data_IF_205212748371
#
_entry.id   IF_205212748371
#
_cell.length_a   1.000
_cell.length_b   1.000
_cell.length_c   1.000
_cell.angle_alpha   90.00
_cell.angle_beta   90.00
_cell.angle_gamma   90.00
#
_symmetry.space_group_name_H-M   'P 1'
#
loop_
_entity.id
_entity.type
_entity.pdbx_description
1 polymer ?
#
# COMPACT_ATOMS: atom_id res chain seq x y z
N UNK A 1 -41.76 -24.89 5.76
CA UNK A 1 -40.64 -24.68 6.92
C UNK A 1 -40.05 -22.93 5.99
N UNK A 2 -40.85 -22.00 6.96
CA UNK A 2 -40.93 -20.64 6.59
C UNK A 2 -39.16 -20.21 7.17
N UNK A 3 -38.48 -19.93 5.97
CA UNK A 3 -36.86 -20.03 6.53
C UNK A 3 -36.89 -18.55 7.35
N UNK A 4 -36.01 -18.13 7.82
CA UNK A 4 -35.62 -16.74 9.22
C UNK A 4 -36.05 -15.88 8.05
N UNK A 5 -36.82 -14.98 8.16
CA UNK A 5 -36.64 -13.69 7.63
C UNK A 5 -35.80 -12.73 7.57
N UNK A 6 -35.36 -12.20 6.23
CA UNK A 6 -34.70 -11.41 6.48
C UNK A 6 -34.80 -10.36 7.30
N UNK A 7 -33.69 -9.87 8.73
CA UNK A 7 -33.42 -8.77 9.22
C UNK A 7 -33.88 -7.48 8.42
N UNK A 8 -34.15 -6.28 9.11
CA UNK A 8 -34.15 -4.79 8.40
C UNK A 8 -33.00 -4.34 8.51
N UNK A 9 -32.37 -3.59 7.54
CA UNK A 9 -31.36 -3.05 7.71
C UNK A 9 -31.48 -2.12 9.16
N UNK A 10 -31.69 -1.54 9.67
CA UNK A 10 -31.84 -1.05 11.00
C UNK A 10 -31.47 -1.63 12.08
N UNK A 11 -31.91 -3.62 11.92
CA UNK A 11 -31.31 -4.31 13.20
C UNK A 11 -30.16 -4.95 12.73
N UNK A 12 -29.61 -4.81 11.32
CA UNK A 12 -29.05 -5.42 11.08
C UNK A 12 -27.40 -4.31 11.46
N UNK A 13 -27.51 -3.04 11.29
CA UNK A 13 -26.77 -1.77 11.63
C UNK A 13 -26.67 -1.77 13.17
N UNK A 14 -27.96 -2.55 14.07
CA UNK A 14 -27.90 -2.31 15.72
C UNK A 14 -26.38 -3.52 16.00
N UNK A 15 -26.94 -4.60 15.39
CA UNK A 15 -26.44 -5.73 15.68
C UNK A 15 -24.54 -5.95 15.25
N UNK A 16 -24.15 -4.94 14.29
CA UNK A 16 -22.85 -4.96 13.49
C UNK A 16 -22.31 -3.54 14.67
N UNK A 17 -22.89 -2.62 14.92
CA UNK A 17 -22.48 -1.62 15.63
C UNK A 17 -22.50 -2.88 17.32
N UNK A 18 -23.40 -2.92 18.13
CA UNK A 18 -23.14 -4.03 19.11
C UNK A 18 -21.47 -4.62 19.23
N UNK A 19 -21.44 -5.63 17.86
CA UNK A 19 -20.20 -6.25 17.83
C UNK A 19 -19.17 -5.68 17.25
N UNK A 20 -19.04 -4.77 16.63
CA UNK A 20 -17.69 -3.63 16.34
C UNK A 20 -16.93 -3.24 17.88
N UNK A 21 -18.49 -2.51 18.65
CA UNK A 21 -18.56 -1.90 20.41
C UNK A 21 -17.78 -3.06 21.43
N UNK A 22 -17.84 -3.99 21.11
CA UNK A 22 -17.38 -5.27 21.99
C UNK A 22 -16.06 -5.72 21.25
N UNK A 23 -15.78 -5.86 20.16
CA UNK A 23 -14.15 -6.25 19.64
C UNK A 23 -13.30 -4.69 20.09
N UNK A 24 -14.19 -3.27 19.90
CA UNK A 24 -13.37 -2.32 20.27
C UNK A 24 -12.41 -2.90 21.95
N UNK A 25 -13.43 -3.12 22.83
CA UNK A 25 -13.47 -3.15 24.21
C UNK A 25 -12.46 -4.39 24.17
N UNK A 26 -12.34 -5.44 23.40
CA UNK A 26 -11.71 -6.58 23.48
C UNK A 26 -10.10 -6.51 23.36
N UNK A 27 -10.35 -5.72 22.19
CA UNK A 27 -8.98 -5.26 21.84
C UNK A 27 -7.97 -4.43 22.38
N UNK A 28 -8.75 -3.14 22.71
CA UNK A 28 -8.07 -2.38 23.18
C UNK A 28 -7.85 -0.63 22.32
N UNK A 29 -9.23 -0.81 21.00
CA UNK A 29 -9.13 -0.50 19.92
C UNK A 29 -9.88 1.23 19.95
N UNK A 30 -9.65 1.82 19.44
CA UNK A 30 -10.76 2.67 19.20
C UNK A 30 -12.10 2.36 18.62
N UNK A 31 -13.16 2.48 18.47
CA UNK A 31 -14.46 1.86 17.84
C UNK A 31 -14.49 2.36 16.22
N UNK A 32 -13.82 3.46 16.41
CA UNK A 32 -13.76 4.33 14.62
C UNK A 32 -12.84 3.59 14.19
N UNK A 33 -11.67 3.25 14.52
CA UNK A 33 -10.57 2.16 13.96
C UNK A 33 -11.00 0.77 13.62
N UNK A 34 -11.91 -0.01 14.66
CA UNK A 34 -12.02 -0.93 14.30
C UNK A 34 -13.18 -0.85 13.22
N UNK A 35 -14.32 -0.09 12.98
CA UNK A 35 -15.13 -0.03 12.28
C UNK A 35 -14.57 0.53 10.89
N UNK A 36 -13.68 1.09 10.54
CA UNK A 36 -13.17 1.16 9.38
C UNK A 36 -12.22 0.06 8.66
N UNK A 37 -11.98 -0.45 9.56
CA UNK A 37 -11.21 -1.74 9.29
C UNK A 37 -12.00 -2.88 8.61
N UNK A 38 -13.21 -2.70 9.51
CA UNK A 38 -14.08 -3.38 8.71
C UNK A 38 -14.48 -3.28 7.67
N UNK A 39 -14.77 -2.25 7.37
CA UNK A 39 -15.22 -1.63 6.62
C UNK A 39 -14.47 -1.22 5.63
N UNK A 40 -13.13 -1.38 5.26
CA UNK A 40 -12.21 -1.58 4.46
C UNK A 40 -12.28 -2.74 3.83
N UNK A 41 -12.31 -4.11 4.58
CA UNK A 41 -12.48 -5.52 4.65
C UNK A 41 -13.69 -5.74 3.44
N UNK A 42 -14.90 -4.51 4.03
CA UNK A 42 -15.63 -5.47 2.99
C UNK A 42 -15.68 -4.78 1.80
N UNK A 43 -15.24 -3.69 1.51
CA UNK A 43 -14.83 -3.29 0.07
C UNK A 43 -13.54 -3.86 -0.56
N UNK A 44 -12.99 -4.59 -0.28
CA UNK A 44 -11.54 -5.39 -0.66
C UNK A 44 -12.45 -6.91 -0.96
N UNK A 45 -13.03 -7.06 -0.54
CA UNK A 45 -14.20 -8.31 -0.83
C UNK A 45 -14.68 -8.01 -2.32
N UNK A 46 -15.40 -7.09 -2.61
CA UNK A 46 -16.06 -6.45 -3.55
C UNK A 46 -14.67 -6.48 -4.34
N UNK A 47 -13.77 -5.64 -4.50
CA UNK A 47 -13.20 -5.17 -5.48
C UNK A 47 -12.11 -6.66 -5.70
N UNK A 48 -11.65 -7.37 -5.26
CA UNK A 48 -10.89 -8.52 -5.17
C UNK A 48 -12.15 -10.04 -5.97
N UNK A 49 -13.26 -10.35 -5.66
CA UNK A 49 -14.17 -10.88 -5.74
C UNK A 49 -14.60 -10.90 -7.63
N UNK A 50 -14.55 -9.49 -8.11
CA UNK A 50 -14.50 -8.99 -9.31
C UNK A 50 -13.28 -9.33 -10.38
N UNK A 51 -12.30 -9.32 -9.75
CA UNK A 51 -11.01 -9.31 -10.71
C UNK A 51 -10.08 -9.65 -9.79
N UNK A 52 -9.56 -11.02 -9.62
CA UNK A 52 -8.94 -10.93 -8.42
C UNK A 52 -7.24 -10.90 -8.60
N UNK A 53 -7.60 -11.38 -9.73
CA UNK A 53 -6.08 -10.90 -10.36
C UNK A 53 -5.47 -9.76 -11.22
N UNK A 54 -6.00 -9.13 -11.09
CA UNK A 54 -5.79 -7.74 -11.54
C UNK A 54 -5.30 -6.40 -10.30
N UNK A 55 -6.02 -6.77 -9.62
CA UNK A 55 -5.91 -5.75 -8.41
C UNK A 55 -4.70 -6.07 -7.13
N UNK A 56 -4.02 -5.42 -7.16
CA UNK A 56 -2.99 -5.37 -5.55
C UNK A 56 -3.39 -4.88 -4.73
N UNK A 57 -3.20 -5.16 -3.08
CA UNK A 57 -3.22 -3.98 -2.40
C UNK A 57 -2.20 -4.18 -1.68
N UNK A 58 -1.58 -2.44 -1.70
CA UNK A 58 -0.40 -2.05 -1.08
C UNK A 58 -0.67 -1.49 0.52
N UNK A 59 0.53 -0.51 0.86
CA UNK A 59 0.43 -0.17 1.68
C UNK A 59 0.29 -0.57 3.49
N UNK A 60 -0.63 0.26 4.26
CA UNK A 60 -0.56 0.08 5.48
C UNK A 60 -1.67 -1.02 5.48
N UNK A 61 -2.75 -1.18 4.82
CA UNK A 61 -3.87 -2.26 4.97
C UNK A 61 -3.49 -3.18 4.77
N UNK A 62 -2.36 -3.62 3.94
CA UNK A 62 -1.35 -4.69 3.26
C UNK A 62 -1.02 -5.52 4.72
N UNK A 63 -0.48 -4.65 5.26
CA UNK A 63 0.26 -4.98 6.81
C UNK A 63 -0.54 -5.05 7.89
N UNK A 64 -2.10 -5.01 7.48
CA UNK A 64 -2.85 -5.06 8.56
C UNK A 64 -3.55 -6.51 8.23
N UNK A 65 -3.36 -7.04 7.04
CA UNK A 65 -3.88 -8.18 6.53
C UNK A 65 -3.21 -9.29 7.33
N UNK A 66 -1.71 -9.16 6.50
CA UNK A 66 -0.39 -9.82 7.03
C UNK A 66 -0.53 -10.25 8.85
N UNK A 67 -0.16 -8.67 9.25
CA UNK A 67 -0.13 -8.63 10.67
C UNK A 67 -1.35 -7.90 11.17
N UNK A 68 -2.00 -8.88 11.97
CA UNK A 68 -3.29 -8.19 12.80
C UNK A 68 -3.44 -7.38 13.84
N UNK A 69 -1.95 -7.17 14.21
CA UNK A 69 -1.72 -6.19 15.87
C UNK A 69 -0.84 -4.95 14.71
N UNK A 70 -1.13 -5.42 13.64
CA UNK A 70 -0.08 -3.77 13.23
C UNK A 70 -1.38 -2.83 13.42
N UNK A 71 -0.53 -1.53 13.04
CA UNK A 71 -1.43 -0.12 13.39
C UNK A 71 -2.50 -0.16 12.42
N UNK A 72 -3.62 0.09 12.96
CA UNK A 72 -4.44 0.40 11.92
C UNK A 72 -4.24 1.36 10.70
N UNK A 73 -4.83 1.24 9.89
CA UNK A 73 -4.77 2.21 8.08
C UNK A 73 -5.61 2.51 8.24
N UNK A 74 -6.00 3.75 7.89
CA UNK A 74 -7.24 4.77 7.58
C UNK A 74 -7.34 4.88 5.93
N UNK A 75 -6.65 4.18 5.24
CA UNK A 75 -6.83 4.36 3.76
C UNK A 75 -6.38 3.50 2.80
N UNK A 76 -7.04 2.70 1.48
CA UNK A 76 -6.35 1.96 0.91
C UNK A 76 -5.38 1.91 -0.39
N UNK A 77 -4.03 1.13 -0.24
CA UNK A 77 -3.21 1.51 -1.57
C UNK A 77 -3.88 -0.04 -2.77
N UNK A 78 -4.22 0.85 -3.61
CA UNK A 78 -5.04 -0.36 -4.61
C UNK A 78 -3.84 0.18 -6.36
N UNK A 79 -3.10 -1.17 -6.14
CA UNK A 79 -2.20 -0.81 -7.87
C UNK A 79 -2.94 -2.07 -9.21
N UNK A 80 -3.23 -1.48 -9.72
CA UNK A 80 -4.08 -2.24 -11.21
C UNK A 80 -2.68 -2.82 -11.75
N UNK A 81 -2.33 -4.30 -12.06
CA UNK A 81 -1.61 -5.04 -12.23
C UNK A 81 -1.46 -4.77 -14.20
N UNK A 82 -2.47 -4.52 -14.96
CA UNK A 82 -2.25 -4.74 -16.06
C UNK A 82 -1.95 -3.99 -17.06
N UNK A 83 -1.10 -2.88 -17.01
CA UNK A 83 -0.66 -1.84 -17.33
C UNK A 83 -1.79 -0.99 -17.94
N UNK A 84 -3.05 -1.18 -17.40
CA UNK A 84 -4.20 -0.27 -17.86
C UNK A 84 -3.80 0.77 -17.80
N UNK A 85 -4.96 2.01 -18.87
CA UNK A 85 -4.94 3.49 -18.67
C UNK A 85 -5.40 3.64 -16.95
N UNK A 86 -5.45 4.90 -16.59
CA UNK A 86 -5.93 5.16 -15.26
C UNK A 86 -7.09 5.20 -15.11
N UNK A 87 -8.04 5.91 -15.74
CA UNK A 87 -9.08 5.93 -16.61
C UNK A 87 -9.70 4.41 -16.46
N UNK A 88 -9.59 3.90 -16.86
CA UNK A 88 -9.84 2.38 -16.83
C UNK A 88 -9.71 2.14 -15.99
N UNK A 89 -8.64 2.17 -15.03
CA UNK A 89 -8.60 1.52 -13.44
C UNK A 89 -9.40 1.92 -12.68
N UNK A 90 -9.87 3.42 -12.72
CA UNK A 90 -11.08 4.12 -12.23
C UNK A 90 -12.42 3.75 -12.49
N UNK A 91 -12.78 3.14 -13.84
CA UNK A 91 -14.16 2.95 -14.13
C UNK A 91 -14.31 1.70 -13.48
N UNK A 92 -13.40 0.64 -13.61
CA UNK A 92 -13.22 -0.81 -12.94
C UNK A 92 -13.28 -0.74 -11.69
N UNK A 93 -12.75 0.14 -10.87
CA UNK A 93 -13.17 0.92 -9.30
C UNK A 93 -14.66 0.82 -8.85
N UNK A 94 -15.15 1.84 -9.95
CA UNK A 94 -16.80 1.92 -9.67
C UNK A 94 -17.37 1.06 -9.93
N UNK A 95 -17.16 -0.21 -11.07
CA UNK A 95 -17.57 -1.22 -11.13
C UNK A 95 -17.89 -2.44 -10.17
N UNK A 96 -16.92 -2.47 -9.81
CA UNK A 96 -16.68 -3.00 -8.09
C UNK A 96 -16.89 -2.63 -6.85
N UNK A 97 -16.95 -1.56 -6.69
CA UNK A 97 -18.03 -0.94 -5.76
C UNK A 97 -19.08 -0.92 -5.45
N UNK A 98 -20.42 -0.71 -6.86
CA UNK A 98 -21.19 -0.66 -6.95
C UNK A 98 -21.84 -2.29 -6.83
N UNK A 99 -20.54 -3.04 -7.00
CA UNK A 99 -21.47 -4.46 -6.43
C UNK A 99 -22.90 -4.66 -5.90
N UNK A 100 -23.50 -4.84 -5.82
CA UNK A 100 -24.78 -5.55 -5.10
C UNK A 100 -24.26 -7.03 -4.20
N UNK A 101 -25.18 -7.77 -3.76
CA UNK A 101 -25.37 -8.99 -3.19
C UNK A 101 -24.03 -9.55 -2.63
N UNK A 102 -23.25 -9.27 -2.25
CA UNK A 102 -22.13 -9.09 -1.57
C UNK A 102 -22.29 -9.09 -0.04
N UNK A 103 -22.42 -8.14 0.40
CA UNK A 103 -23.12 -7.71 1.93
C UNK A 103 -23.79 -7.05 1.77
N UNK A 104 -24.83 -6.22 2.99
CA UNK A 104 -25.86 -5.18 2.99
C UNK A 104 -24.97 -3.86 3.04
N UNK A 105 -23.79 -3.43 2.66
CA UNK A 105 -23.58 -1.98 2.54
C UNK A 105 -23.26 -1.96 0.68
N UNK A 106 -23.62 -0.58 0.98
CA UNK A 106 -23.19 0.13 -0.56
C UNK A 106 -22.59 0.85 -0.35
N UNK A 107 -21.67 0.51 -1.42
CA UNK A 107 -20.35 1.62 -1.70
C UNK A 107 -20.57 2.28 -2.71
N UNK A 108 -19.61 3.73 -3.03
CA UNK A 108 -20.11 4.31 -4.13
C UNK A 108 -18.37 5.29 -4.35
N UNK A 109 -17.90 5.50 -5.07
CA UNK A 109 -17.21 6.49 -5.50
C UNK A 109 -17.78 7.81 -5.13
N UNK A 110 -17.48 8.75 -4.40
CA UNK A 110 -18.20 9.82 -3.96
C UNK A 110 -17.18 11.65 -4.73
N UNK A 111 -16.17 11.09 -4.79
CA UNK A 111 -15.17 11.97 -5.26
C UNK A 111 -13.78 10.87 -5.98
N UNK A 112 -13.25 12.10 -6.63
CA UNK A 112 -12.12 10.99 -7.70
C UNK A 112 -11.28 12.44 -8.10
N UNK A 113 -9.90 12.55 -7.58
CA UNK A 113 -9.12 13.81 -7.93
C UNK A 113 -7.40 12.87 -8.38
N UNK A 114 -7.74 13.47 -9.95
CA UNK A 114 -6.04 13.10 -10.33
C UNK A 114 -4.47 14.01 -9.19
N UNK A 115 -3.67 13.35 -9.62
CA UNK A 115 -2.76 13.10 -8.36
C UNK A 115 -1.32 13.09 -8.95
N UNK A 116 -0.46 14.01 -9.39
CA UNK A 116 0.32 13.92 -10.30
C UNK A 116 1.33 13.53 -9.02
N UNK A 117 1.76 13.95 -8.10
CA UNK A 117 2.09 13.35 -6.85
C UNK A 117 2.10 11.36 -6.71
N UNK A 118 1.30 11.14 -7.15
CA UNK A 118 1.16 9.67 -6.82
C UNK A 118 0.97 9.05 -8.71
N UNK A 119 0.92 9.83 -9.29
CA UNK A 119 0.32 9.33 -10.75
C UNK A 119 -0.59 8.58 -10.75
N UNK A 120 -1.54 9.24 -10.08
CA UNK A 120 -2.76 8.40 -10.06
C UNK A 120 -3.75 8.91 -9.81
N UNK A 121 -4.95 8.18 -8.80
CA UNK A 121 -6.08 8.66 -8.23
C UNK A 121 -6.20 9.14 -7.02
N UNK A 122 -6.50 10.38 -6.43
CA UNK A 122 -7.33 10.12 -5.10
C UNK A 122 -8.47 9.75 -4.82
N UNK A 123 -9.32 8.71 -4.53
CA UNK A 123 -10.58 8.08 -5.06
C UNK A 123 -11.11 8.30 -3.42
N UNK A 124 -12.33 8.95 -2.87
CA UNK A 124 -12.79 8.43 -2.12
C UNK A 124 -14.04 7.76 -2.05
N UNK A 125 -13.89 6.56 -1.24
CA UNK A 125 -15.65 6.12 -1.13
C UNK A 125 -16.44 6.29 -0.10
N UNK A 126 -17.35 6.26 -0.37
CA UNK A 126 -18.51 6.63 0.61
C UNK A 126 -19.26 5.19 1.02
N UNK A 127 -19.31 4.47 2.38
CA UNK A 127 -20.35 3.33 2.61
C UNK A 127 -21.34 3.83 3.14
N UNK A 128 -22.21 3.21 2.81
CA UNK A 128 -23.68 2.83 3.36
C UNK A 128 -24.31 1.72 3.93
N UNK A 129 -25.34 1.68 4.84
CA UNK A 129 -26.18 0.67 5.50
C UNK A 129 -27.58 0.98 5.51
N UNK A 130 -28.34 0.70 4.60
CA UNK A 130 -29.69 1.58 4.08
C UNK A 130 -29.28 3.11 3.67
N UNK A 131 -29.99 4.12 4.23
CA UNK A 131 -30.32 5.58 3.86
C UNK A 131 -29.16 6.24 4.28
N UNK A 132 -28.45 5.70 5.43
CA UNK A 132 -27.54 6.37 6.16
C UNK A 132 -26.15 6.10 6.30
N UNK A 133 -25.27 7.17 5.85
CA UNK A 133 -23.90 6.62 5.73
C UNK A 133 -23.19 6.01 7.23
N UNK A 134 -22.28 5.17 6.72
CA UNK A 134 -21.43 4.32 7.52
C UNK A 134 -20.03 4.84 7.89
N UNK A 135 -19.70 4.85 6.91
CA UNK A 135 -18.24 5.33 6.65
C UNK A 135 -17.88 5.99 5.71
N UNK A 136 -16.62 6.57 5.40
CA UNK A 136 -15.73 6.94 4.37
C UNK A 136 -14.57 7.19 4.56
N UNK A 137 -13.88 6.58 3.47
CA UNK A 137 -12.56 6.40 3.60
C UNK A 137 -11.84 7.15 2.00
N UNK A 138 -10.68 7.17 2.27
CA UNK A 138 -9.89 7.15 1.04
C UNK A 138 -8.62 6.07 0.39
N UNK A 139 -8.53 5.86 -0.64
CA UNK A 139 -7.93 5.44 -1.57
C UNK A 139 -6.72 5.70 -2.98
N UNK A 140 -5.66 5.47 -2.61
CA UNK A 140 -4.57 5.81 -3.42
C UNK A 140 -4.62 4.46 -4.32
N UNK A 141 -5.45 5.12 -5.76
CA UNK A 141 -5.37 4.29 -6.80
C UNK A 141 -3.78 5.02 -7.86
N UNK A 142 -3.44 3.33 -7.90
CA UNK A 142 -2.11 3.71 -9.17
C UNK A 142 -2.12 3.03 -9.97
N UNK A 143 -1.78 2.52 -11.78
CA UNK A 143 -1.48 1.51 -12.17
C UNK A 143 -0.20 1.29 -12.14
N UNK A 144 -0.09 0.06 -12.30
CA UNK A 144 2.05 -0.23 -12.68
C UNK A 144 2.50 -0.15 -13.35
N UNK A 145 3.41 1.06 -13.07
CA UNK A 145 4.12 1.77 -14.18
C UNK A 145 5.48 1.21 -14.22
N UNK A 146 6.04 0.28 -12.93
CA UNK A 146 7.24 0.05 -12.22
C UNK A 146 7.16 -1.27 -12.84
N UNK A 147 6.20 -1.89 -12.18
CA UNK A 147 5.72 -3.20 -11.41
C UNK A 147 6.14 -3.57 -10.39
N UNK A 148 6.43 -4.89 -10.06
CA UNK A 148 7.16 -5.53 -9.05
C UNK A 148 7.66 -6.52 -8.70
N UNK A 149 8.19 -7.25 -8.02
CA UNK A 149 9.51 -7.95 -8.20
C UNK A 149 9.13 -9.00 -7.25
N UNK A 150 9.05 -9.05 -6.41
CA UNK A 150 8.64 -10.69 -5.67
C UNK A 150 7.46 -11.12 -5.81
N UNK A 151 7.45 -12.84 -5.38
CA UNK A 151 6.07 -12.89 -5.29
C UNK A 151 4.90 -12.58 -4.87
N UNK A 152 3.34 -12.15 -5.37
CA UNK A 152 2.32 -11.77 -4.69
C UNK A 152 1.85 -13.10 -3.52
N UNK A 153 1.65 -12.28 -3.09
CA UNK A 153 1.15 -13.21 -1.88
C UNK A 153 -0.19 -13.16 -1.52
N UNK A 154 -1.16 -14.11 -1.22
CA UNK A 154 -2.58 -13.91 -0.86
C UNK A 154 -2.98 -14.05 0.45
N UNK A 155 -4.15 -13.31 1.35
CA UNK A 155 -4.52 -13.20 2.50
C UNK A 155 -5.82 -13.18 2.05
N UNK A 156 -6.83 -13.77 3.15
CA UNK A 156 -8.18 -13.83 3.07
C UNK A 156 -8.83 -12.26 4.28
N UNK A 157 -9.77 -12.03 3.85
CA UNK A 157 -10.41 -10.72 4.05
C UNK A 157 -10.83 -11.37 5.04
N UNK A 158 -10.67 -12.17 5.81
CA UNK A 158 -11.59 -12.39 7.54
C UNK A 158 -11.56 -11.14 8.80
N UNK A 159 -12.65 -11.40 9.09
CA UNK A 159 -12.87 -10.32 10.27
C UNK A 159 -12.42 -11.03 11.97
N UNK A 160 -12.25 -10.02 12.32
CA UNK A 160 -11.67 -10.95 13.62
C UNK A 160 -12.64 -10.77 15.02
N UNK A 161 -13.87 -10.27 14.65
CA UNK A 161 -14.75 -11.20 15.18
C UNK A 161 -16.07 -11.37 14.27
N UNK A 162 -16.87 -12.12 15.25
CA UNK A 162 -17.85 -12.96 14.71
C UNK A 162 -18.94 -11.72 14.26
N UNK A 163 -18.67 -11.39 12.80
CA UNK A 163 -19.80 -10.11 11.94
C UNK A 163 -21.05 -10.91 11.79
N UNK A 164 -22.18 -10.00 11.96
CA UNK A 164 -23.24 -10.63 11.42
C UNK A 164 -23.20 -11.39 10.16
N UNK A 165 -24.24 -12.54 10.01
CA UNK A 165 -23.93 -13.37 9.29
C UNK A 165 -24.50 -12.66 7.80
N UNK A 166 -24.73 -11.59 7.56
CA UNK A 166 -25.01 -11.17 6.33
C UNK A 166 -23.73 -10.32 6.01
N UNK A 167 -22.97 -10.35 6.39
CA UNK A 167 -21.47 -10.16 6.51
C UNK A 167 -20.18 -11.48 5.89
N UNK A 168 -20.53 -12.97 5.56
CA UNK A 168 -20.01 -13.29 5.84
C UNK A 168 -18.78 -14.04 4.42
N UNK A 169 -18.85 -13.02 3.39
CA UNK A 169 -18.28 -13.38 2.58
C UNK A 169 -17.47 -12.54 2.68
N UNK A 170 -16.03 -13.66 1.85
CA UNK A 170 -14.73 -13.81 2.34
C UNK A 170 -13.80 -13.67 0.59
N UNK A 171 -12.91 -12.95 0.60
CA UNK A 171 -12.09 -13.59 -0.99
C UNK A 171 -10.24 -13.70 -0.55
N UNK A 172 -9.63 -13.99 -1.04
CA UNK A 172 -8.23 -13.97 -0.77
C UNK A 172 -7.95 -12.44 -1.81
N UNK A 173 -7.40 -11.46 -1.09
CA UNK A 173 -6.48 -10.18 -1.70
C UNK A 173 -5.12 -10.66 -1.95
N UNK A 174 -4.45 -10.54 -3.22
CA UNK A 174 -3.62 -10.22 -3.79
C UNK A 174 -2.93 -8.90 -2.83
N UNK A 175 -1.65 -9.53 -2.68
CA UNK A 175 -0.90 -8.30 -1.33
C UNK A 175 0.34 -8.03 -2.22
N UNK A 176 0.74 -6.70 -2.11
CA UNK A 176 2.29 -6.46 -2.60
C UNK A 176 3.54 -7.17 -1.88
N UNK A 177 4.06 -7.72 -2.82
CA UNK A 177 5.68 -8.93 -1.98
C UNK A 177 5.92 -8.39 -0.51
N UNK A 178 6.47 -8.78 -0.09
CA UNK A 178 7.07 -8.58 1.10
C UNK A 178 8.83 -7.76 0.62
N UNK A 179 9.42 -8.11 -0.14
CA UNK A 179 10.56 -7.65 -0.72
C UNK A 179 9.93 -6.39 -1.51
N UNK A 180 9.05 -5.98 -1.97
CA UNK A 180 8.37 -4.78 -2.63
C UNK A 180 8.17 -3.90 -1.67
N UNK A 181 7.91 -4.29 -0.98
CA UNK A 181 6.82 -3.44 0.25
C UNK A 181 8.32 -2.94 1.12
N UNK A 182 9.24 -3.70 1.40
CA UNK A 182 10.40 -3.34 2.51
C UNK A 182 11.12 -2.32 1.24
N UNK A 183 11.53 -2.39 -0.02
CA UNK A 183 11.81 -1.57 -1.21
C UNK A 183 11.59 -0.21 -0.90
N UNK A 184 9.90 -0.41 -1.09
CA UNK A 184 9.06 0.71 -0.92
C UNK A 184 9.02 1.65 0.24
N UNK A 185 9.20 1.16 1.39
CA UNK A 185 9.36 1.52 2.35
C UNK A 185 10.66 2.47 2.66
N UNK A 186 12.06 1.86 2.17
CA UNK A 186 13.21 2.08 2.65
C UNK A 186 13.29 3.56 1.43
N UNK A 187 12.97 3.05 0.42
CA UNK A 187 13.04 4.52 -0.44
C UNK A 187 11.61 5.92 -0.08
N UNK A 188 11.11 5.49 0.15
CA UNK A 188 10.13 6.36 0.85
C UNK A 188 10.76 7.08 1.97
N UNK A 189 11.74 6.67 3.22
CA UNK A 189 12.16 7.15 4.18
C UNK A 189 13.10 8.04 3.64
N UNK A 190 13.93 7.82 2.50
CA UNK A 190 14.70 8.52 2.13
C UNK A 190 14.57 10.12 0.85
N UNK A 191 13.26 9.69 0.24
CA UNK A 191 12.60 10.53 -0.76
C UNK A 191 12.81 11.61 -0.25
N UNK A 192 13.34 12.51 -1.14
CA UNK A 192 13.09 13.54 -1.11
C UNK A 192 12.04 15.07 -1.65
N UNK A 193 11.66 15.89 -0.92
CA UNK A 193 10.49 16.30 -1.52
C UNK A 193 10.71 17.55 -1.62
N UNK A 194 10.52 18.58 -2.72
CA UNK A 194 10.07 19.97 -3.00
C UNK A 194 11.66 20.05 -2.84
N UNK A 195 11.92 21.67 -1.81
CA UNK A 195 13.11 22.12 -1.46
C UNK A 195 13.86 21.03 -1.08
N UNK A 196 14.38 19.79 -0.92
CA UNK A 196 15.22 18.98 -0.16
C UNK A 196 14.74 18.69 0.90
N UNK A 197 13.27 18.73 0.92
CA UNK A 197 12.54 18.61 2.54
C UNK A 197 12.81 16.93 2.81
N UNK A 198 13.49 16.39 3.90
CA UNK A 198 13.61 15.12 4.13
C UNK A 198 12.21 14.83 4.42
N UNK A 199 11.74 13.00 4.34
CA UNK A 199 10.48 12.61 4.09
C UNK A 199 10.18 12.99 5.80
N UNK A 200 9.09 13.01 6.09
CA UNK A 200 7.95 12.55 7.21
C UNK A 200 7.48 11.56 7.53
N UNK A 201 7.90 10.66 6.78
CA UNK A 201 7.49 8.98 6.76
C UNK A 201 8.20 8.00 8.11
N UNK A 202 7.64 8.44 9.27
CA UNK A 202 8.29 7.76 10.30
C UNK A 202 7.56 6.57 10.59
N UNK A 203 6.41 6.44 10.28
CA UNK A 203 5.69 5.05 10.15
C UNK A 203 6.19 4.06 9.16
N UNK A 204 6.69 4.37 8.12
CA UNK A 204 7.64 3.31 7.54
C UNK A 204 8.80 2.82 8.33
N UNK A 205 9.51 3.33 8.66
CA UNK A 205 10.86 2.60 9.90
C UNK A 205 9.68 1.67 10.76
N UNK A 206 8.56 2.00 11.46
CA UNK A 206 7.54 1.51 12.44
C UNK A 206 7.16 -0.01 11.42
N UNK A 207 6.76 0.18 10.12
CA UNK A 207 6.32 -1.00 9.77
C UNK A 207 7.78 -1.78 8.72
N UNK A 208 8.71 -1.43 8.68
CA UNK A 208 9.90 -2.47 8.60
C UNK A 208 10.42 -3.05 9.71
N UNK A 209 10.28 -2.40 10.80
CA UNK A 209 10.57 -3.34 12.15
C UNK A 209 9.76 -4.34 12.10
N UNK A 210 8.23 -3.76 12.14
CA UNK A 210 7.35 -5.18 12.23
C UNK A 210 8.04 -6.52 10.96
N UNK A 211 7.90 -5.65 9.82
CA UNK A 211 8.43 -6.59 8.66
C UNK A 211 9.59 -7.78 9.31
N UNK A 212 10.42 -6.69 9.51
CA UNK A 212 11.95 -8.12 9.85
C UNK A 212 11.74 -8.99 11.08
N UNK A 213 10.53 -8.22 12.02
CA UNK A 213 10.41 -9.36 13.54
C UNK A 213 9.23 -10.52 12.46
N UNK A 214 8.63 -10.28 11.73
CA UNK A 214 7.66 -11.14 11.49
C UNK A 214 7.64 -12.01 10.06
N UNK A 215 8.65 -11.54 9.50
CA UNK A 215 8.45 -12.37 7.82
C UNK A 215 10.14 -12.45 7.22
N UNK A 216 10.28 -13.73 6.73
CA UNK A 216 11.46 -14.10 5.89
C UNK A 216 11.35 -12.93 5.05
N UNK A 217 12.66 -12.37 4.37
CA UNK A 217 13.36 -11.55 3.38
C UNK A 217 13.83 -12.12 3.38
N UNK A 218 13.91 -12.06 1.53
CA UNK A 218 14.82 -12.80 0.45
C UNK A 218 15.69 -11.60 0.19
N UNK A 219 16.83 -11.85 0.55
CA UNK A 219 18.01 -10.95 0.09
C UNK A 219 17.81 -10.27 -1.68
N UNK A 220 18.13 -11.39 -2.02
CA UNK A 220 18.02 -11.08 -4.11
C UNK A 220 17.52 -10.49 -4.31
N UNK A 221 15.83 -10.66 -4.23
CA UNK A 221 14.63 -10.19 -4.42
C UNK A 221 14.54 -8.80 -3.86
N UNK A 222 14.97 -8.74 -2.86
CA UNK A 222 14.96 -7.56 -2.24
C UNK A 222 15.80 -6.16 -2.75
N UNK A 223 16.80 -7.08 -2.86
CA UNK A 223 17.97 -6.24 -3.73
C UNK A 223 17.53 -5.48 -5.38
N UNK A 224 17.12 -6.68 -5.89
CA UNK A 224 16.37 -6.15 -6.94
C UNK A 224 14.93 -5.41 -6.66
N UNK A 225 14.44 -5.10 -5.79
CA UNK A 225 13.25 -4.31 -5.59
C UNK A 225 13.78 -2.79 -5.02
N UNK A 226 14.52 -2.92 -4.53
CA UNK A 226 15.35 -1.46 -3.70
C UNK A 226 16.04 -0.85 -5.15
N UNK A 227 16.78 -1.84 -6.48
CA UNK A 227 17.04 -1.13 -8.12
C UNK A 227 15.45 -0.73 -8.73
N UNK A 228 14.59 -1.70 -8.55
CA UNK A 228 13.70 -1.18 -9.13
C UNK A 228 13.05 0.46 -8.63
N UNK A 229 13.13 0.57 -7.00
CA UNK A 229 12.56 1.71 -6.52
C UNK A 229 14.02 2.83 -6.76
N UNK A 230 15.17 2.46 -7.19
CA UNK A 230 16.16 3.73 -7.60
C UNK A 230 15.46 4.24 -8.70
N UNK A 231 15.20 3.13 -9.72
CA UNK A 231 14.88 2.99 -11.29
C UNK A 231 13.66 4.22 -11.48
N UNK A 232 12.74 4.16 -10.48
CA UNK A 232 11.38 5.05 -10.94
C UNK A 232 11.16 6.26 -10.15
N UNK A 233 11.90 6.35 -8.84
CA UNK A 233 11.89 7.45 -8.29
C UNK A 233 13.52 7.97 -8.40
N UNK A 234 13.23 9.44 -9.56
CA UNK A 234 14.35 10.57 -9.89
C UNK A 234 14.94 11.05 -8.64
N UNK A 235 16.29 10.67 -8.75
CA UNK A 235 17.44 11.35 -7.68
C UNK A 235 17.40 10.36 -6.19
N UNK A 236 16.47 9.52 -6.01
CA UNK A 236 16.47 8.82 -4.93
C UNK A 236 18.29 7.96 -4.62
N UNK A 237 18.55 8.64 -3.33
CA UNK A 237 20.05 8.35 -2.88
C UNK A 237 19.34 7.83 -1.50
N UNK A 238 19.70 6.56 -1.26
CA UNK A 238 19.78 5.35 -0.29
C UNK A 238 21.22 5.32 0.71
N UNK A 239 21.40 5.76 1.82
CA UNK A 239 22.23 5.57 2.81
C UNK A 239 22.64 4.14 2.55
N UNK A 240 24.43 4.28 3.07
CA UNK A 240 25.03 2.57 3.16
C UNK A 240 24.28 2.15 4.63
N UNK A 241 23.70 2.79 5.29
CA UNK A 241 23.02 2.57 7.03
C UNK A 241 22.01 2.90 7.27
N UNK A 242 21.22 2.42 7.57
CA UNK A 242 19.26 2.64 8.03
C UNK A 242 19.81 3.52 9.29
N UNK A 243 19.56 4.93 8.97
CA UNK A 243 19.99 6.32 9.74
C UNK A 243 18.52 6.95 9.75
N UNK A 244 18.43 7.82 10.67
CA UNK A 244 17.34 8.74 10.79
C UNK A 244 17.51 9.89 9.65
N UNK A 245 16.17 10.15 8.57
CA UNK A 245 16.29 10.89 7.74
C UNK A 245 16.84 12.42 8.19
N UNK A 246 16.21 12.47 9.35
CA UNK A 246 16.44 14.22 10.01
C UNK A 246 16.16 13.95 10.77
N UNK A 247 16.69 15.64 11.83
CA UNK A 247 16.61 15.33 13.71
C UNK A 247 15.23 15.31 13.57
N UNK A 248 14.29 15.98 13.15
CA UNK A 248 12.78 16.03 13.54
C UNK A 248 12.60 14.54 13.92
N UNK A 249 13.50 13.14 13.62
CA UNK A 249 12.27 11.85 13.83
C UNK A 249 12.15 11.29 15.18
N UNK A 250 13.92 12.06 15.98
CA UNK A 250 14.05 11.96 17.63
C UNK A 250 12.77 12.41 18.74
N UNK A 251 12.08 13.77 17.41
CA UNK A 251 11.28 14.21 18.54
C UNK A 251 9.79 13.40 18.13
N UNK A 252 9.31 13.24 17.45
CA UNK A 252 7.82 12.25 16.86
C UNK A 252 8.78 10.81 17.20
N UNK A 253 9.39 10.19 16.77
CA UNK A 253 9.24 8.64 16.96
C UNK A 253 9.03 7.99 17.86
N UNK A 254 8.86 8.47 19.23
CA UNK A 254 8.34 7.05 20.44
C UNK A 254 6.92 7.70 20.05
N UNK A 255 6.05 8.62 19.99
CA UNK A 255 4.70 8.70 19.91
C UNK A 255 4.63 7.52 18.62
N UNK A 256 5.24 7.74 18.07
CA UNK A 256 4.71 6.72 16.34
C UNK A 256 4.87 5.43 16.73
N UNK A 257 6.42 4.97 17.55
CA UNK A 257 6.63 3.60 17.89
C UNK A 257 5.26 3.14 18.84
N UNK A 258 5.01 3.93 19.71
CA UNK A 258 3.88 3.20 21.20
C UNK A 258 2.19 3.03 19.98
N UNK A 259 1.98 4.35 19.42
CA UNK A 259 1.13 4.13 18.28
C UNK A 259 0.95 3.02 17.16
N UNK A 260 2.24 2.07 16.67
CA UNK A 260 2.23 0.55 16.09
C UNK A 260 2.58 -0.39 16.71
N UNK A 261 2.84 0.38 18.64
CA UNK A 261 2.47 -1.07 19.30
C UNK A 261 3.98 -1.73 19.07
N UNK A 262 5.17 -1.20 18.77
CA UNK A 262 6.21 -1.64 18.56
C UNK A 262 6.77 -1.94 20.63
N UNK A 263 7.10 -3.08 20.98
CA UNK A 263 8.12 -3.25 21.92
C UNK A 263 8.81 -1.93 22.93
N UNK A 264 8.42 -1.34 24.20
CA UNK A 264 9.07 -0.25 25.04
C UNK A 264 10.36 -0.22 24.60
N UNK A 265 11.33 -1.18 23.59
CA UNK A 265 12.60 -0.93 24.03
C UNK A 265 13.03 -0.15 22.54
N UNK A 266 11.94 -0.66 21.73
CA UNK A 266 11.95 0.06 20.53
C UNK A 266 11.33 1.75 20.47
N UNK A 267 11.10 2.13 21.51
CA UNK A 267 10.42 3.93 21.43
C UNK A 267 11.45 4.69 21.37
N UNK A 268 12.86 4.39 22.07
CA UNK A 268 13.88 5.35 21.56
C UNK A 268 14.41 4.79 19.83
N UNK A 269 14.78 6.16 19.23
CA UNK A 269 14.90 5.99 17.38
C UNK A 269 16.16 5.37 17.45
N UNK A 270 17.74 5.61 18.75
CA UNK A 270 18.69 5.03 18.16
C UNK A 270 18.69 3.30 18.72
N UNK A 271 18.07 2.83 19.71
CA UNK A 271 17.77 1.33 19.52
C UNK A 271 16.77 0.68 18.52
N UNK A 272 15.87 1.45 17.45
CA UNK A 272 15.12 1.41 16.88
C UNK A 272 15.87 1.01 15.31
N UNK A 273 17.07 2.15 15.25
CA UNK A 273 17.56 1.96 14.49
C UNK A 273 18.43 0.74 14.04
N UNK A 274 19.61 0.79 15.27
CA UNK A 274 20.42 -0.46 16.02
C UNK A 274 19.72 -1.64 15.33
N UNK A 275 18.44 -1.73 15.83
CA UNK A 275 17.42 -2.98 16.17
C UNK A 275 16.96 -3.42 14.31
N UNK A 276 17.04 -2.28 13.56
CA UNK A 276 16.74 -2.88 11.86
C UNK A 276 17.95 -2.59 11.24
N UNK A 277 18.84 -1.93 11.72
CA UNK A 277 20.54 -2.34 10.94
C UNK A 277 20.56 -4.04 10.96
N UNK A 278 20.19 -4.37 11.25
CA UNK A 278 20.51 -6.50 11.97
C UNK A 278 20.11 -6.65 10.16
N UNK A 279 19.14 -6.00 9.57
CA UNK A 279 18.25 -6.80 8.60
C UNK A 279 18.64 -5.53 7.25
N UNK A 280 18.85 -4.12 7.36
CA UNK A 280 18.31 -3.28 6.66
C UNK A 280 19.70 -2.61 5.52
N UNK A 281 20.76 -2.89 6.71
CA UNK A 281 22.12 -2.23 6.58
C UNK A 281 22.82 -3.65 4.88
N UNK A 282 22.36 -4.41 5.37
CA UNK A 282 23.08 -6.27 4.14
C UNK A 282 22.39 -5.48 3.09
N UNK A 283 21.37 -5.40 2.78
CA UNK A 283 20.44 -4.77 2.04
C UNK A 283 20.76 -3.39 1.05
N UNK A 284 21.18 -2.21 2.08
CA UNK A 284 21.87 -0.75 1.67
C UNK A 284 23.10 -0.89 1.54
N UNK A 285 23.61 -2.32 1.27
CA UNK A 285 24.83 -2.31 1.38
C UNK A 285 24.90 -2.86 -0.74
N UNK A 286 23.88 -3.90 -0.74
CA UNK A 286 24.13 -4.30 -1.40
C UNK A 286 24.27 -4.13 -3.22
N UNK A 287 25.08 -4.48 -3.76
CA UNK A 287 25.02 -4.14 -5.51
C UNK A 287 24.15 -5.30 -5.96
N UNK A 288 23.14 -4.41 -6.52
CA UNK A 288 22.18 -5.10 -7.44
C UNK A 288 22.78 -5.48 -8.97
N UNK A 289 24.12 -5.33 -9.12
CA UNK A 289 24.79 -6.10 -10.45
C UNK A 289 25.79 -7.11 -9.70
N UNK A 290 25.89 -7.28 -8.86
CA UNK A 290 27.17 -8.33 -8.06
C UNK A 290 25.70 -10.07 -8.19
N UNK A 291 27.02 -10.91 -8.35
CA UNK A 291 26.41 -12.32 -8.13
C UNK A 291 25.48 -12.57 -6.82
N UNK A 292 24.10 -13.40 -7.10
CA UNK A 292 22.99 -13.86 -5.77
C UNK A 292 23.90 -14.15 -4.66
N UNK A 293 23.33 -13.29 -3.58
CA UNK A 293 24.46 -13.98 -2.46
C UNK A 293 23.16 -15.24 -1.65
N UNK A 294 22.26 -15.20 -2.08
CA UNK A 294 21.00 -16.39 -1.67
C UNK A 294 20.98 -16.40 -0.14
N UNK A 295 20.51 -15.42 0.28
CA UNK A 295 20.36 -15.13 1.29
C UNK A 295 19.21 -15.09 2.08
N UNK A 296 18.46 -15.53 3.35
CA UNK A 296 17.21 -15.12 3.53
C UNK A 296 17.21 -14.75 5.14
N UNK A 297 16.49 -13.56 5.46
CA UNK A 297 16.47 -13.12 6.78
C UNK A 297 15.37 -14.14 7.71
N UNK A 298 15.77 -14.17 8.66
CA UNK A 298 15.49 -15.35 9.68
C UNK A 298 14.36 -14.26 10.93
N UNK A 299 13.48 -13.81 10.73
CA UNK A 299 13.08 -13.38 11.70
C UNK A 299 13.15 -13.83 13.02
N UNK A 300 13.03 -15.28 13.80
CA UNK A 300 13.18 -15.75 14.96
C UNK A 300 14.82 -15.71 15.41
N UNK A 301 15.81 -15.64 14.32
CA UNK A 301 17.10 -15.50 14.57
C UNK A 301 17.71 -13.85 14.30
N UNK A 302 16.96 -13.33 14.08
CA UNK A 302 17.49 -11.83 13.84
C UNK A 302 18.58 -11.59 13.07
N UNK A 303 18.78 -12.70 11.86
CA UNK A 303 20.24 -12.98 10.79
C UNK A 303 20.19 -13.19 10.32
N UNK A 304 20.74 -12.98 8.82
CA UNK A 304 20.76 -14.06 7.22
C UNK A 304 21.63 -15.13 7.77
N UNK A 305 20.87 -16.07 6.63
CA UNK A 305 21.43 -17.12 6.72
C UNK A 305 20.97 -17.62 5.72
N UNK A 306 21.84 -18.50 4.83
CA UNK A 306 21.82 -19.72 3.21
C UNK A 306 20.70 -19.36 3.71
N UNK A 307 20.40 -19.11 1.94
CA UNK A 307 19.27 -19.65 1.49
C UNK A 307 19.48 -21.19 0.74
N UNK A 308 18.80 -22.19 1.55
CA UNK A 308 18.77 -23.52 0.13
C UNK A 308 17.58 -23.77 -0.29
N UNK A 309 17.19 -23.55 -1.77
CA UNK A 309 15.83 -23.34 -2.02
C UNK A 309 14.60 -24.47 -1.65
N UNK A 310 14.06 -24.51 -1.32
CA UNK A 310 13.12 -25.92 -1.66
C UNK A 310 12.52 -26.13 -3.36
N UNK A 311 12.74 -27.92 -2.72
CA UNK A 311 12.75 -28.37 -4.47
C UNK A 311 11.16 -27.65 -4.95
N UNK A 312 10.17 -27.65 -4.30
CA UNK A 312 9.20 -27.44 -4.67
C UNK A 312 9.06 -25.27 -4.69
N UNK A 313 9.86 -24.77 -4.46
CA UNK A 313 9.86 -23.60 -4.92
C UNK A 313 10.74 -23.03 -6.12
N UNK A 314 9.59 -21.94 -7.31
CA UNK A 314 9.96 -22.40 -8.35
C UNK A 314 11.67 -21.26 -7.87
N UNK A 315 12.97 -22.41 -8.08
CA UNK A 315 14.19 -21.16 -8.42
C UNK A 315 14.03 -20.24 -8.76
N UNK A 316 14.05 -18.90 -8.38
CA UNK A 316 14.44 -17.64 -8.87
C UNK A 316 15.92 -17.99 -9.09
N UNK A 317 16.15 -18.44 -10.80
CA UNK A 317 17.20 -18.62 -11.13
C UNK A 317 17.66 -17.24 -11.91
N UNK A 318 19.54 -17.00 -12.11
CA UNK A 318 20.21 -15.44 -12.48
C UNK A 318 19.55 -15.47 -13.49
N UNK A 319 19.26 -16.13 -14.51
CA UNK A 319 18.40 -16.07 -15.73
C UNK A 319 16.84 -15.57 -15.50
N UNK A 320 16.09 -15.68 -14.13
CA UNK A 320 15.17 -15.01 -14.05
C UNK A 320 15.26 -13.51 -13.58
N UNK A 321 15.85 -13.35 -12.51
CA UNK A 321 16.34 -12.03 -12.31
C UNK A 321 17.18 -11.14 -13.22
N UNK A 322 17.70 -11.79 -14.36
CA UNK A 322 18.49 -10.83 -15.32
C UNK A 322 16.88 -10.72 -16.17
N UNK A 323 15.84 -11.69 -16.52
CA UNK A 323 14.73 -11.44 -17.49
C UNK A 323 13.54 -10.02 -16.44
N UNK A 324 14.02 -10.33 -15.07
CA UNK A 324 13.20 -9.07 -14.57
C UNK A 324 13.54 -8.07 -14.61
N UNK A 325 14.90 -7.79 -14.37
CA UNK A 325 15.97 -6.87 -14.60
C UNK A 325 15.73 -6.12 -15.97
N UNK A 326 15.64 -6.78 -17.22
CA UNK A 326 15.35 -6.33 -18.72
C UNK A 326 14.13 -5.93 -18.27
N UNK A 327 13.11 -6.56 -18.12
CA UNK A 327 11.55 -6.40 -18.27
C UNK A 327 11.17 -4.82 -17.58
N UNK A 328 11.93 -4.29 -16.68
CA UNK A 328 11.89 -3.61 -15.95
C UNK A 328 12.22 -2.58 -16.80
N UNK A 329 13.71 -2.85 -17.28
CA UNK A 329 14.93 -1.46 -17.76
C UNK A 329 13.82 -1.06 -19.49
N UNK A 330 13.15 -2.20 -20.41
CA UNK A 330 12.22 -1.79 -21.50
C UNK A 330 11.08 -1.16 -21.52
N UNK A 331 10.24 -1.14 -19.67
CA UNK A 331 9.25 -0.44 -19.40
C UNK A 331 10.23 0.87 -19.37
N UNK A 332 10.93 1.50 -18.91
CA UNK A 332 11.44 2.50 -18.54
C UNK A 332 11.57 3.13 -19.44
N UNK A 333 12.21 2.99 -20.86
CA UNK A 333 12.92 3.53 -22.16
C UNK A 333 11.51 3.98 -22.85
N UNK A 334 10.40 3.17 -22.71
CA UNK A 334 8.96 3.45 -23.92
C UNK A 334 7.88 4.57 -23.41
N UNK A 335 8.66 4.73 -21.61
CA UNK A 335 8.42 6.03 -21.35
C UNK A 335 8.63 7.44 -21.69
N UNK A 336 10.36 7.62 -22.07
CA UNK A 336 10.78 8.58 -22.46
C UNK A 336 10.78 8.86 -23.82
N UNK A 337 10.38 7.96 -24.67
CA UNK A 337 10.26 8.23 -26.01
C UNK A 337 8.73 9.13 -26.64
N UNK A 338 8.03 9.67 -26.11
CA UNK A 338 6.75 9.98 -25.95
C UNK A 338 6.32 11.57 -25.93
N UNK A 339 7.03 12.03 -25.05
CA UNK A 339 7.15 13.03 -24.25
C UNK A 339 8.05 14.55 -24.85
N UNK A 340 7.85 14.38 -26.66
CA UNK A 340 8.07 15.60 -27.11
C UNK A 340 6.86 16.51 -26.88
N UNK A 341 7.17 17.93 -26.35
CA UNK A 341 6.27 18.73 -26.34
C UNK A 341 6.12 19.52 -27.41
N UNK A 342 5.31 19.26 -28.15
CA UNK A 342 4.20 19.82 -29.23
C UNK A 342 3.87 21.35 -28.87
N UNK A 343 4.56 21.98 -29.39
CA UNK A 343 4.63 23.83 -29.34
C UNK A 343 3.33 23.93 -30.48
N UNK A 344 1.99 24.48 -28.69
CA UNK A 344 1.10 25.23 -29.52
C UNK A 344 1.56 26.26 -30.46
N UNK A 345 0.98 26.52 -32.14
CA UNK A 345 0.99 27.83 -32.41
C UNK A 345 0.45 28.62 -32.21
N UNK A 346 1.05 30.57 -31.95
CA UNK A 346 0.70 31.67 -31.26
C UNK A 346 -0.07 32.19 -32.18
N UNK A 347 -0.82 32.40 -32.53
CA UNK A 347 -1.87 33.09 -33.24
C UNK A 347 -1.84 34.42 -32.62
N UNK A 348 -1.22 34.74 -33.43
CA UNK A 348 -1.27 36.66 -33.18
C UNK A 348 -2.67 37.60 -34.08
N UNK A 349 -3.48 37.63 -33.30
CA UNK A 349 -4.12 38.79 -34.16
C UNK A 349 -4.66 39.76 -33.04
N UNK A 350 -4.13 40.94 -32.74
CA UNK A 350 -4.30 41.95 -34.27
C UNK A 350 -5.00 43.12 -33.80
N UNK A 351 -4.40 44.44 -33.46
CA UNK A 351 -5.17 45.43 -33.19
C UNK A 351 -6.65 46.15 -33.63
N UNK A 352 -7.56 47.04 -33.00
CA UNK A 352 -8.40 47.83 -33.54
C UNK A 352 -9.06 48.39 -32.37
N UNK A 353 -8.72 50.10 -31.88
CA UNK A 353 -9.31 50.95 -31.64
C UNK A 353 -10.42 51.04 -30.53
N UNK A 354 -10.20 51.97 -29.48
CA UNK A 354 -10.58 53.07 -29.16
C UNK A 354 -11.87 53.67 -29.48
N UNK A 355 -12.28 54.31 -28.42
CA UNK A 355 -13.35 54.93 -28.87
C UNK A 355 -14.56 54.74 -27.25
N UNK A 356 -14.36 55.60 -25.87
CA UNK A 356 -14.72 56.95 -25.70
C UNK A 356 -15.92 57.08 -25.27
N UNK A 357 -15.70 58.11 -23.54
CA UNK A 357 -16.74 58.75 -23.06
C UNK A 357 -17.69 58.08 -21.95
N UNK A 358 -18.18 58.07 -20.50
CA UNK A 358 -18.34 59.53 -19.84
C UNK A 358 -20.03 58.48 -19.59
N UNK A 359 -20.25 58.45 -17.93
CA UNK A 359 -20.20 59.01 -16.97
C UNK A 359 -20.66 58.08 -15.66
#
# INVERSE_FOLDING_TARGET
VTGPQPRSERAIRAALTDRLKAEGRRSGRELQDVRRQFVLRRFLTRVFADQPDQWILKGGTAMVLRLPNARPSKDLDLLRRDGTDLDQALRDLRLAAARPDVDPFTFRVTRAEERDDLEGFRVTIGCWLGPTEFDKFPIDLVVGKGGFIGPVEHYPTVDRFAAPPEFSASVDVAVYPVSDQVADKLAAMYERHGRDLASTRHHDLADLLLLEDHFPIDHDVTVAAIDNQKRVRDGLVLPAQLVAPDPDWYTKWPKIAAASQLPASLHDLDAALVHGRRCYDTLLQADATAAPQHLIWSPSELSWNPHTPRTDEPAITPRMYAALRAAGAQRSTTTRADSTPTARPNTARGAGRAHGIER
#
